data_IF_211286209957
#
_entry.id   IF_211286209957
#
_cell.length_a   1.000
_cell.length_b   1.000
_cell.length_c   1.000
_cell.angle_alpha   90.00
_cell.angle_beta   90.00
_cell.angle_gamma   90.00
#
_symmetry.space_group_name_H-M   'P 1'
#
loop_
_entity.id
_entity.type
_entity.pdbx_description
1 polymer ?
#
# COMPACT_ATOMS: atom_id res chain seq x y z
N UNK A 1 -40.05 -25.84 -12.33
CA UNK A 1 -39.60 -23.77 -12.56
C UNK A 1 -39.24 -23.33 -11.35
N UNK A 2 -37.37 -22.67 -12.22
CA UNK A 2 -36.49 -23.00 -11.16
C UNK A 2 -36.89 -20.77 -11.05
N UNK A 3 -37.16 -20.97 -9.27
CA UNK A 3 -36.98 -19.33 -9.10
C UNK A 3 -36.07 -18.37 -9.46
N UNK A 4 -37.30 -17.23 -10.40
CA UNK A 4 -36.83 -15.78 -10.65
C UNK A 4 -36.27 -15.05 -9.67
N UNK A 5 -35.55 -15.75 -8.36
CA UNK A 5 -34.72 -14.66 -7.70
C UNK A 5 -33.72 -15.15 -7.70
N UNK A 6 -33.39 -16.11 -8.24
CA UNK A 6 -31.18 -16.33 -8.27
C UNK A 6 -31.03 -15.51 -9.77
N UNK A 7 -31.95 -15.25 -10.17
CA UNK A 7 -31.52 -14.59 -11.65
C UNK A 7 -31.50 -12.63 -11.28
N UNK A 8 -32.33 -12.30 -10.52
CA UNK A 8 -32.36 -11.00 -9.80
C UNK A 8 -30.99 -10.57 -9.05
N UNK A 9 -30.73 -12.12 -8.72
CA UNK A 9 -29.16 -11.43 -7.73
C UNK A 9 -27.95 -11.14 -8.59
N UNK A 10 -28.17 -12.01 -9.48
CA UNK A 10 -26.97 -11.98 -10.50
C UNK A 10 -26.71 -10.76 -11.70
N UNK A 11 -28.14 -10.09 -11.89
CA UNK A 11 -28.41 -9.07 -12.31
C UNK A 11 -27.77 -7.55 -11.32
N UNK A 12 -28.27 -7.70 -10.45
CA UNK A 12 -28.07 -6.75 -9.44
C UNK A 12 -26.31 -6.48 -8.99
N UNK A 13 -25.61 -7.69 -9.21
CA UNK A 13 -24.07 -7.48 -9.45
C UNK A 13 -23.39 -6.72 -11.05
N UNK A 14 -24.48 -6.73 -11.87
CA UNK A 14 -23.64 -6.69 -13.26
C UNK A 14 -24.04 -5.29 -13.60
N UNK A 15 -25.07 -4.82 -12.81
CA UNK A 15 -25.61 -3.15 -13.75
C UNK A 15 -24.61 -2.21 -13.32
N UNK A 16 -23.60 -1.59 -14.49
CA UNK A 16 -22.61 -0.68 -14.32
C UNK A 16 -23.40 0.51 -14.32
N UNK A 17 -24.75 0.42 -13.74
CA UNK A 17 -25.40 2.24 -13.35
C UNK A 17 -25.58 1.90 -11.57
N UNK A 18 -25.24 0.86 -10.75
CA UNK A 18 -24.89 0.44 -9.85
C UNK A 18 -24.42 1.34 -9.69
N UNK A 19 -24.32 2.46 -8.87
CA UNK A 19 -22.47 3.22 -7.81
C UNK A 19 -22.04 1.51 -7.42
N UNK A 20 -21.21 1.75 -6.85
CA UNK A 20 -20.93 0.78 -5.77
C UNK A 20 -21.57 1.75 -4.25
N UNK A 21 -22.97 0.98 -4.67
CA UNK A 21 -23.83 1.85 -3.58
C UNK A 21 -24.11 1.28 -2.80
N UNK A 22 -22.64 0.72 -1.77
CA UNK A 22 -22.25 0.33 -0.58
C UNK A 22 -21.05 1.09 -0.41
N UNK A 23 -20.88 2.27 -0.06
CA UNK A 23 -20.11 2.94 0.87
C UNK A 23 -19.29 1.84 1.98
N UNK A 24 -19.96 1.01 2.21
CA UNK A 24 -19.66 0.05 3.37
C UNK A 24 -18.30 -0.56 2.48
N UNK A 25 -18.67 -1.09 1.05
CA UNK A 25 -18.00 -2.41 0.21
C UNK A 25 -17.46 -1.47 0.21
N UNK A 26 -17.09 -0.60 -0.16
CA UNK A 26 -15.80 0.00 -0.47
C UNK A 26 -14.91 0.69 0.17
N UNK A 27 -15.48 0.94 1.48
CA UNK A 27 -14.98 0.78 2.60
C UNK A 27 -14.16 -0.07 2.94
N UNK A 28 -14.85 -1.46 3.00
CA UNK A 28 -14.52 -2.73 3.14
C UNK A 28 -12.89 -3.29 2.60
N UNK A 29 -13.44 -3.05 1.31
CA UNK A 29 -12.53 -3.28 0.20
C UNK A 29 -10.79 -2.49 0.41
N UNK A 30 -11.14 -1.22 0.47
CA UNK A 30 -10.01 -0.41 0.90
C UNK A 30 -9.34 -0.71 1.98
N UNK A 31 -9.80 -0.88 3.03
CA UNK A 31 -9.49 -1.46 4.49
C UNK A 31 -8.82 -2.59 4.60
N UNK A 32 -9.57 -3.47 3.85
CA UNK A 32 -8.59 -5.16 3.44
C UNK A 32 -7.57 -5.06 2.53
N UNK A 33 -7.76 -4.25 1.32
CA UNK A 33 -6.06 -4.10 0.87
C UNK A 33 -4.83 -3.35 1.66
N UNK A 34 -5.39 -2.37 2.25
CA UNK A 34 -4.82 -1.21 3.18
C UNK A 34 -4.18 -2.69 4.54
N UNK A 35 -4.61 -3.20 5.38
CA UNK A 35 -4.53 -3.55 6.40
C UNK A 35 -3.59 -5.16 5.90
N UNK A 36 -3.61 -5.60 4.39
CA UNK A 36 -2.80 -6.26 4.24
C UNK A 36 -1.19 -6.19 4.59
N UNK A 37 -0.45 -7.05 5.20
CA UNK A 37 0.97 -6.72 5.22
C UNK A 37 1.88 -5.98 3.81
N UNK A 38 2.23 -5.45 3.62
CA UNK A 38 3.02 -5.02 2.59
C UNK A 38 4.59 -4.28 2.34
N UNK A 39 4.82 -3.61 1.60
CA UNK A 39 6.38 -2.85 1.75
C UNK A 39 6.00 -1.66 2.61
N UNK A 40 5.25 -0.72 2.24
CA UNK A 40 4.97 0.41 3.14
C UNK A 40 4.56 0.28 4.21
N UNK A 41 3.51 -0.56 4.92
CA UNK A 41 3.00 -1.09 5.94
C UNK A 41 4.10 -1.70 6.85
N UNK A 42 5.85 -2.21 6.24
CA UNK A 42 6.73 -2.81 6.96
C UNK A 42 7.76 -1.85 7.20
N UNK A 43 7.72 -0.52 6.19
CA UNK A 43 8.28 0.46 6.51
C UNK A 43 7.58 1.34 7.64
N UNK A 44 6.27 1.44 7.70
CA UNK A 44 6.15 1.99 9.21
C UNK A 44 5.98 1.45 10.27
N UNK A 45 5.60 0.12 10.38
CA UNK A 45 5.56 -0.62 11.41
C UNK A 45 7.28 -0.90 11.86
N UNK A 46 8.20 -0.70 11.04
CA UNK A 46 9.96 -0.83 11.19
C UNK A 46 10.13 0.82 12.00
N UNK A 47 9.88 1.65 11.05
CA UNK A 47 10.15 2.93 11.40
C UNK A 47 9.80 2.76 12.91
N UNK A 48 8.12 2.87 13.73
CA UNK A 48 7.50 3.08 14.56
C UNK A 48 8.58 2.20 16.00
N UNK A 49 9.14 1.00 15.32
CA UNK A 49 9.50 0.42 16.67
C UNK A 49 11.06 0.96 16.98
N UNK A 50 11.96 1.40 15.48
CA UNK A 50 12.72 2.04 16.61
C UNK A 50 12.58 3.64 17.20
N UNK A 51 12.18 4.20 16.50
CA UNK A 51 12.37 5.32 16.68
C UNK A 51 11.25 6.23 18.17
N UNK A 52 9.84 5.40 17.63
CA UNK A 52 8.85 5.55 18.49
C UNK A 52 7.30 6.16 16.95
N UNK A 53 6.59 6.39 17.77
CA UNK A 53 5.24 6.77 17.23
C UNK A 53 5.46 8.32 16.90
N UNK A 54 5.93 9.04 17.73
CA UNK A 54 5.89 10.49 17.57
C UNK A 54 7.06 11.04 16.48
N UNK A 55 7.84 10.28 16.84
CA UNK A 55 9.04 10.24 15.31
C UNK A 55 8.69 9.66 14.12
N UNK A 56 8.06 8.96 13.96
CA UNK A 56 7.30 8.20 13.19
C UNK A 56 5.75 8.97 12.06
N UNK A 57 5.37 10.01 12.92
CA UNK A 57 3.82 10.20 11.93
C UNK A 57 4.64 11.13 10.95
N UNK A 58 5.35 11.83 10.47
CA UNK A 58 5.56 12.13 8.98
C UNK A 58 5.47 10.96 8.18
N UNK A 59 6.12 9.81 8.50
CA UNK A 59 5.67 9.13 7.60
C UNK A 59 4.07 8.72 7.13
N UNK A 60 3.09 9.26 7.89
CA UNK A 60 2.19 9.06 7.40
C UNK A 60 1.67 10.11 6.16
N UNK A 61 2.62 11.12 6.25
CA UNK A 61 2.40 12.08 5.52
C UNK A 61 3.20 11.67 3.98
N UNK A 62 4.09 11.16 4.06
CA UNK A 62 4.68 10.03 2.95
C UNK A 62 3.75 9.39 1.89
N UNK A 63 3.58 8.22 3.18
CA UNK A 63 2.28 7.18 2.62
C UNK A 63 1.46 7.85 1.70
N UNK A 64 0.31 8.57 2.62
CA UNK A 64 -0.78 9.34 1.77
C UNK A 64 -0.36 10.07 0.72
N UNK A 65 0.75 11.32 0.97
CA UNK A 65 0.90 11.69 -0.48
C UNK A 65 1.68 10.65 -1.85
N UNK A 66 2.24 9.20 -0.89
CA UNK A 66 2.39 8.53 -2.18
C UNK A 66 1.45 7.75 -3.21
N UNK A 67 0.60 7.28 -1.75
CA UNK A 67 -0.75 6.80 -2.35
C UNK A 67 -1.72 7.35 -3.17
N UNK A 68 -1.89 9.20 -2.77
CA UNK A 68 -3.28 9.73 -3.68
C UNK A 68 -2.17 10.35 -5.29
N UNK A 69 -0.67 10.38 -5.05
CA UNK A 69 -0.37 10.58 -6.66
C UNK A 69 -0.21 9.28 -7.59
N UNK A 70 0.21 7.98 -7.09
CA UNK A 70 0.19 6.92 -7.74
C UNK A 70 -1.35 6.62 -8.28
N UNK A 71 -2.11 6.52 -7.46
CA UNK A 71 -3.71 6.41 -8.01
C UNK A 71 -4.21 7.31 -8.58
N UNK A 72 -3.96 8.74 -8.37
CA UNK A 72 -4.32 10.02 -9.35
C UNK A 72 -3.86 9.24 -10.89
N UNK A 73 -2.46 9.25 -10.71
CA UNK A 73 -1.44 9.20 -11.39
C UNK A 73 -1.92 7.89 -12.89
N UNK A 74 -2.57 7.13 -12.09
CA UNK A 74 -2.43 5.69 -12.38
C UNK A 74 -4.57 5.64 -12.67
N UNK A 75 -4.68 6.46 -11.88
CA UNK A 75 -6.88 6.38 -12.42
C UNK A 75 -6.58 7.53 -13.27
N UNK A 76 -6.50 8.31 -13.77
CA UNK A 76 -6.62 9.36 -13.86
C UNK A 76 -6.03 9.30 -15.75
N UNK A 77 -4.49 8.89 -15.93
CA UNK A 77 -3.79 9.32 -16.73
C UNK A 77 -3.52 7.38 -17.49
N UNK A 78 -2.66 6.71 -16.91
CA UNK A 78 -2.34 5.40 -17.02
C UNK A 78 -2.87 4.73 -17.05
N UNK A 79 -4.13 4.98 -16.49
CA UNK A 79 -5.63 3.92 -16.95
C UNK A 79 -5.30 3.36 -18.56
N UNK A 80 -5.78 4.02 -19.58
CA UNK A 80 -6.04 3.73 -21.03
C UNK A 80 -4.55 3.22 -21.58
N UNK A 81 -4.01 3.90 -21.01
CA UNK A 81 -2.22 3.53 -21.62
C UNK A 81 -2.05 1.77 -20.98
N UNK A 82 -2.12 1.32 -19.85
CA UNK A 82 -2.24 0.32 -19.70
C UNK A 82 -2.76 -0.75 -19.90
N UNK A 83 -4.33 -0.52 -20.57
CA UNK A 83 -4.83 -0.98 -21.55
C UNK A 83 -4.52 -1.89 -22.75
N UNK A 84 -4.06 -0.32 -23.22
CA UNK A 84 -3.45 -1.13 -24.71
C UNK A 84 -2.22 -1.48 -24.69
N UNK A 85 -0.94 -1.19 -23.66
CA UNK A 85 0.00 -1.47 -23.78
C UNK A 85 0.64 -2.65 -22.49
N UNK A 86 0.28 -4.08 -22.59
CA UNK A 86 0.43 -4.85 -21.52
C UNK A 86 1.95 -4.32 -20.71
N UNK A 87 2.99 -4.49 -22.05
CA UNK A 87 4.11 -4.41 -21.60
C UNK A 87 4.69 -3.21 -20.59
N UNK A 88 3.85 -2.38 -20.46
CA UNK A 88 4.16 -1.26 -19.67
C UNK A 88 3.59 -1.65 -18.38
N UNK A 89 2.93 -2.60 -18.03
CA UNK A 89 2.24 -2.98 -16.60
C UNK A 89 3.84 -3.78 -16.25
N UNK A 90 4.09 -4.68 -17.22
CA UNK A 90 5.26 -5.60 -16.86
C UNK A 90 6.63 -4.46 -16.59
N UNK A 91 6.99 -3.61 -17.60
CA UNK A 91 7.71 -2.89 -16.74
C UNK A 91 8.07 -2.55 -15.41
N UNK A 92 6.66 -1.94 -15.43
CA UNK A 92 6.23 -1.30 -13.84
C UNK A 92 6.99 -2.17 -12.69
N UNK A 93 6.14 -3.35 -13.23
CA UNK A 93 6.70 -4.73 -12.11
C UNK A 93 8.42 -4.70 -11.87
N UNK A 94 8.38 -4.46 -12.59
CA UNK A 94 10.27 -4.63 -12.85
C UNK A 94 10.73 -3.88 -12.06
N UNK A 95 10.18 -2.41 -11.99
CA UNK A 95 11.01 -1.43 -11.41
C UNK A 95 10.61 -1.74 -10.32
N UNK A 96 9.41 -1.81 -9.45
CA UNK A 96 8.73 -1.89 -8.35
C UNK A 96 10.05 -2.82 -7.79
N UNK A 97 10.22 -4.33 -8.44
CA UNK A 97 10.95 -4.90 -7.65
C UNK A 97 12.00 -4.23 -7.13
N UNK A 98 12.82 -4.18 -8.25
CA UNK A 98 14.24 -3.47 -8.36
C UNK A 98 14.55 -2.38 -6.89
N UNK A 99 13.20 -1.67 -7.03
CA UNK A 99 13.37 -0.50 -6.27
C UNK A 99 12.96 -1.35 -4.57
N UNK A 100 12.29 -1.78 -4.33
CA UNK A 100 11.75 -2.86 -3.04
C UNK A 100 12.92 -3.78 -2.70
N UNK A 101 14.04 -4.40 -3.45
CA UNK A 101 15.25 -4.96 -3.57
C UNK A 101 16.58 -3.99 -2.81
N UNK A 102 16.46 -2.75 -3.58
CA UNK A 102 16.94 -1.55 -2.73
C UNK A 102 16.82 -0.94 -1.69
N UNK A 103 15.49 -1.01 -1.28
CA UNK A 103 14.97 -0.57 0.03
C UNK A 103 15.36 -1.51 1.02
N UNK A 104 15.58 -2.75 0.61
CA UNK A 104 15.86 -3.63 1.96
C UNK A 104 17.18 -3.80 1.95
N UNK A 105 18.22 -4.11 0.95
CA UNK A 105 19.43 -3.41 0.89
C UNK A 105 19.64 -2.48 1.70
N UNK A 106 19.43 -1.13 1.68
CA UNK A 106 18.98 -0.40 2.62
C UNK A 106 18.90 0.16 3.74
N UNK A 107 17.85 -0.49 4.33
CA UNK A 107 17.03 -0.99 5.23
C UNK A 107 18.16 -2.00 6.52
N UNK A 108 18.62 -2.95 5.80
CA UNK A 108 19.76 -3.39 6.39
C UNK A 108 20.95 -3.01 6.69
N UNK A 109 21.92 -2.06 5.89
CA UNK A 109 22.75 -1.83 6.10
C UNK A 109 22.66 -0.65 7.32
N UNK A 110 21.64 0.10 7.32
CA UNK A 110 21.36 1.41 8.06
C UNK A 110 20.79 0.92 9.69
N UNK A 111 20.26 -0.32 9.90
CA UNK A 111 20.34 -1.04 10.73
C UNK A 111 21.85 -1.38 11.70
N UNK A 112 22.76 -1.69 10.80
CA UNK A 112 23.89 -2.24 11.50
C UNK A 112 24.40 -0.99 11.85
N UNK A 113 24.03 0.75 11.26
CA UNK A 113 25.11 1.71 11.54
C UNK A 113 24.48 2.57 12.43
N UNK A 114 22.74 2.15 13.00
CA UNK A 114 22.18 2.86 13.60
C UNK A 114 22.19 3.19 15.05
N UNK A 115 22.61 3.94 15.66
CA UNK A 115 22.57 4.52 17.08
C UNK A 115 21.37 4.22 17.83
N UNK A 116 21.18 4.25 19.33
CA UNK A 116 19.72 4.02 19.76
C UNK A 116 18.85 5.35 19.56
N UNK A 117 17.71 5.31 18.97
CA UNK A 117 16.81 6.74 18.66
C UNK A 117 17.13 7.12 17.34
N UNK A 118 18.31 6.65 16.33
CA UNK A 118 18.20 6.80 15.28
C UNK A 118 16.99 6.45 14.49
N UNK A 119 16.44 7.23 13.27
CA UNK A 119 15.62 7.08 12.28
C UNK A 119 15.91 5.92 11.22
N UNK A 120 15.71 4.58 11.33
CA UNK A 120 16.09 4.34 10.33
C UNK A 120 15.53 3.96 8.60
N UNK A 121 14.04 4.33 8.89
CA UNK A 121 13.47 4.63 8.10
C UNK A 121 13.04 6.02 7.42
N UNK A 122 13.35 6.45 6.80
CA UNK A 122 12.95 7.96 5.85
C UNK A 122 11.97 8.27 5.60
N UNK A 123 12.02 9.65 5.45
CA UNK A 123 10.30 10.00 5.09
C UNK A 123 10.50 10.01 3.29
N UNK A 124 11.51 10.31 2.72
CA UNK A 124 11.67 9.70 1.10
C UNK A 124 11.62 8.10 0.88
N UNK A 125 11.89 7.51 1.65
CA UNK A 125 11.60 5.82 1.31
C UNK A 125 10.55 5.22 1.65
N UNK A 126 9.56 6.09 2.66
CA UNK A 126 8.09 5.60 2.33
C UNK A 126 7.46 6.18 1.42
N UNK A 127 7.75 7.26 1.38
CA UNK A 127 7.33 8.06 -0.34
C UNK A 127 7.33 7.30 -1.60
N UNK A 128 8.65 7.50 -1.71
CA UNK A 128 9.07 6.24 -3.04
C UNK A 128 7.87 4.43 -3.15
N UNK A 129 8.02 3.92 -2.32
CA UNK A 129 7.67 3.04 -1.73
C UNK A 129 6.33 2.13 -1.84
N UNK A 130 5.72 3.73 -1.26
CA UNK A 130 4.19 4.01 -1.64
C UNK A 130 3.53 4.18 -2.91
N UNK A 131 4.62 5.40 -3.39
CA UNK A 131 4.47 5.44 -4.80
C UNK A 131 4.45 4.75 -6.18
N UNK A 132 5.36 3.57 -5.87
CA UNK A 132 5.57 2.73 -6.31
C UNK A 132 4.95 1.13 -5.99
N UNK A 133 3.94 1.60 -4.66
CA UNK A 133 3.13 0.05 -4.19
C UNK A 133 2.54 -0.58 -5.28
N UNK A 134 2.37 -1.68 -5.54
CA UNK A 134 1.35 -2.45 -6.23
C UNK A 134 0.23 -2.23 -6.14
N UNK A 135 -0.32 -1.97 -4.64
CA UNK A 135 -1.56 -1.81 -3.88
C UNK A 135 -2.18 -0.54 -4.56
N UNK A 136 -1.39 0.64 -5.48
CA UNK A 136 -1.96 1.87 -5.99
C UNK A 136 -2.47 1.71 -7.20
N UNK A 137 -2.02 0.70 -7.72
CA UNK A 137 -2.94 -0.17 -8.84
C UNK A 137 -3.87 -0.74 -8.62
N UNK A 138 -4.34 -1.55 -7.65
CA UNK A 138 -5.61 -2.34 -7.48
C UNK A 138 -6.70 -1.12 -6.82
N UNK A 139 -5.89 -0.14 -6.48
CA UNK A 139 -6.97 1.06 -5.67
C UNK A 139 -7.19 2.00 -6.82
N UNK A 140 -6.79 1.97 -7.94
CA UNK A 140 -6.67 3.25 -9.74
C UNK A 140 -7.78 2.15 -10.42
N UNK A 141 -7.09 0.99 -10.27
CA UNK A 141 -8.07 0.29 -11.49
C UNK A 141 -9.07 -0.75 -11.04
N UNK A 142 -9.29 -1.33 -9.88
CA UNK A 142 -10.15 -2.17 -9.26
C UNK A 142 -11.52 -1.69 -8.17
N UNK A 143 -10.97 -0.56 -7.42
CA UNK A 143 -11.79 0.16 -6.25
C UNK A 143 -11.99 1.32 -6.36
N UNK A 144 -11.30 2.47 -6.97
CA UNK A 144 -11.66 3.50 -7.11
C UNK A 144 -12.80 3.61 -8.06
N UNK A 145 -14.27 4.35 -8.67
CA UNK A 145 -14.75 4.49 -9.45
C UNK A 145 -14.24 5.64 -10.55
N UNK A 146 -13.13 5.67 -10.92
CA UNK A 146 -12.62 6.86 -11.89
C UNK A 146 -13.72 6.96 -12.83
N UNK A 147 -14.01 8.18 -13.25
CA UNK A 147 -15.10 8.35 -14.78
C UNK A 147 -16.55 9.08 -13.57
N UNK A 148 -16.62 9.47 -12.74
CA UNK A 148 -17.72 9.46 -12.07
C UNK A 148 -17.43 10.88 -11.71
N UNK A 149 -18.73 11.51 -11.39
CA UNK A 149 -18.63 12.69 -10.44
C UNK A 149 -18.27 12.55 -9.34
N UNK A 150 -19.07 11.63 -8.36
CA UNK A 150 -18.35 11.53 -7.07
C UNK A 150 -16.89 10.86 -6.97
N UNK A 151 -15.93 10.60 -7.90
CA UNK A 151 -14.63 10.47 -7.44
C UNK A 151 -13.46 11.08 -6.03
N UNK A 152 -13.87 12.41 -5.55
CA UNK A 152 -13.45 13.27 -4.83
C UNK A 152 -14.14 12.76 -3.50
N UNK A 153 -15.50 12.37 -3.26
CA UNK A 153 -15.44 11.67 -2.16
C UNK A 153 -15.07 10.30 -2.21
N UNK A 154 -14.38 9.57 -2.88
CA UNK A 154 -14.01 8.18 -2.78
C UNK A 154 -12.65 8.49 -2.25
N UNK A 155 -11.50 9.37 -3.17
CA UNK A 155 -10.13 9.96 -2.82
C UNK A 155 -9.76 10.52 -0.93
N UNK A 156 -10.98 11.42 -1.09
CA UNK A 156 -11.32 11.61 0.57
C UNK A 156 -11.38 10.57 1.54
N UNK A 157 -12.05 9.77 1.52
CA UNK A 157 -12.49 8.32 2.31
C UNK A 157 -11.06 7.57 1.94
N UNK A 158 -10.59 6.97 1.07
CA UNK A 158 -9.65 6.88 0.83
C UNK A 158 -8.22 7.64 1.60
N UNK A 159 -8.31 8.67 1.54
CA UNK A 159 -6.89 9.08 2.14
C UNK A 159 -7.39 9.16 3.70
N UNK A 160 -8.42 9.18 3.97
CA UNK A 160 -8.69 9.01 5.42
C UNK A 160 -8.39 7.52 6.18
N UNK A 161 -8.57 7.01 5.34
CA UNK A 161 -8.41 5.11 5.57
C UNK A 161 -7.16 4.83 5.32
N UNK A 162 -6.34 5.39 4.72
CA UNK A 162 -4.46 5.16 4.55
C UNK A 162 -3.92 5.55 5.89
N UNK A 163 -4.36 6.75 6.06
CA UNK A 163 -3.80 7.38 7.19
C UNK A 163 -4.41 6.55 9.00
N UNK A 164 -5.39 6.10 8.26
CA UNK A 164 -5.86 5.27 10.10
C UNK A 164 -5.25 4.49 10.12
N UNK A 165 -5.60 3.17 8.57
CA UNK A 165 -4.58 2.41 8.65
C UNK A 165 -2.99 2.31 9.00
N UNK A 166 -2.67 3.20 8.34
CA UNK A 166 -0.93 3.63 8.45
C UNK A 166 -0.56 3.94 9.95
N UNK A 167 -1.63 4.38 10.74
CA UNK A 167 -1.27 4.92 12.18
C UNK A 167 -1.79 3.70 12.95
N UNK A 168 -2.83 2.76 12.60
CA UNK A 168 -2.44 1.42 13.16
C UNK A 168 -0.75 0.95 12.87
N UNK A 169 -0.56 0.67 11.92
CA UNK A 169 0.62 0.09 11.51
C UNK A 169 2.07 0.54 12.20
N UNK A 170 1.95 1.80 12.57
CA UNK A 170 2.86 3.03 13.13
C UNK A 170 2.90 2.28 14.81
N UNK A 171 1.34 1.79 15.62
CA UNK A 171 1.27 1.71 17.01
C UNK A 171 1.43 -0.18 17.10
N UNK A 172 1.33 -0.73 16.17
CA UNK A 172 1.48 -2.30 15.89
C UNK A 172 2.96 -2.67 15.68
N UNK A 173 4.17 -1.71 14.97
CA UNK A 173 5.25 -1.15 15.20
C UNK A 173 5.66 -1.06 16.41
N UNK A 174 5.46 0.20 16.92
CA UNK A 174 5.65 0.47 18.52
C UNK A 174 5.52 -0.39 20.04
N UNK A 175 4.28 -0.98 19.61
CA UNK A 175 4.02 -1.97 20.60
C UNK A 175 5.35 -3.62 20.07
N UNK A 176 5.84 -3.61 19.32
CA UNK A 176 6.25 -5.05 18.94
C UNK A 176 7.75 -4.32 19.23
N UNK A 177 8.05 -3.26 19.09
CA UNK A 177 9.68 -2.95 18.92
C UNK A 177 9.18 -2.41 20.74
N UNK A 178 8.59 -2.45 21.68
CA UNK A 178 8.65 -2.34 22.90
C UNK A 178 8.70 -3.72 23.42
N UNK A 179 7.77 -4.80 22.89
CA UNK A 179 7.94 -6.39 23.06
C UNK A 179 9.91 -6.10 23.31
N UNK A 180 10.29 -6.27 22.05
CA UNK A 180 11.54 -6.73 21.59
C UNK A 180 12.25 -6.10 22.79
N UNK A 181 12.35 -5.28 23.44
CA UNK A 181 13.31 -4.26 24.05
C UNK A 181 14.43 -4.26 23.49
N UNK A 182 15.91 -4.93 23.95
CA UNK A 182 16.82 -4.39 23.44
C UNK A 182 17.31 -4.77 22.09
N UNK A 183 16.82 -5.83 21.41
CA UNK A 183 16.44 -6.82 20.45
C UNK A 183 14.98 -6.10 19.18
N UNK A 184 15.18 -5.08 19.60
CA UNK A 184 13.90 -3.92 18.63
C UNK A 184 14.94 -3.57 17.21
N UNK A 185 16.05 -3.70 17.51
CA UNK A 185 17.13 -3.48 16.18
C UNK A 185 16.73 -4.88 15.19
N UNK A 186 16.54 -5.62 15.98
CA UNK A 186 16.14 -6.55 14.36
C UNK A 186 14.86 -6.49 13.96
N UNK A 187 13.57 -5.66 14.38
CA UNK A 187 12.65 -5.25 13.47
C UNK A 187 12.98 -4.37 12.18
N UNK A 188 14.07 -3.95 12.28
CA UNK A 188 14.27 -3.21 10.72
C UNK A 188 14.79 -4.13 9.77
N UNK A 189 15.44 -5.43 10.54
CA UNK A 189 16.33 -6.74 9.82
C UNK A 189 14.84 -7.74 9.02
N UNK A 190 14.10 -7.72 10.04
CA UNK A 190 12.83 -8.70 9.54
C UNK A 190 12.56 -8.11 8.23
N UNK A 191 11.97 -6.55 8.62
CA UNK A 191 11.10 -5.99 7.98
C UNK A 191 12.42 -5.78 5.83
N UNK A 192 13.34 -5.42 6.48
CA UNK A 192 14.31 -5.72 5.07
C UNK A 192 13.93 -7.50 4.06
N UNK A 193 13.89 -8.58 5.07
CA UNK A 193 13.81 -9.55 4.62
C UNK A 193 12.49 -10.15 3.86
N UNK A 194 11.32 -9.07 4.60
CA UNK A 194 9.90 -9.10 3.81
C UNK A 194 10.22 -8.36 2.92
N UNK A 195 11.01 -7.04 2.45
CA UNK A 195 10.81 -6.32 1.53
C UNK A 195 11.38 -7.12 0.20
N UNK A 196 12.68 -7.98 0.56
CA UNK A 196 13.19 -8.98 -0.73
C UNK A 196 12.03 -10.11 -0.74
N UNK A 197 11.20 -10.82 0.23
CA UNK A 197 9.96 -11.42 -0.24
C UNK A 197 9.39 -10.40 -1.25
N UNK A 198 8.66 -9.79 -0.84
CA UNK A 198 7.60 -8.83 -2.08
C UNK A 198 8.33 -8.51 -3.11
N UNK A 199 9.72 -8.23 -3.29
CA UNK A 199 10.14 -7.84 -4.61
C UNK A 199 10.16 -9.42 -5.21
N UNK A 200 10.52 -10.28 -4.80
CA UNK A 200 10.31 -11.56 -5.46
C UNK A 200 8.96 -12.13 -5.92
N UNK A 201 8.29 -11.86 -4.63
CA UNK A 201 6.75 -12.02 -5.45
C UNK A 201 6.51 -11.03 -6.76
N UNK A 202 6.84 -9.53 -6.90
CA UNK A 202 6.25 -8.45 -7.59
C UNK A 202 6.93 -9.15 -8.77
N UNK A 203 8.35 -9.59 -9.09
CA UNK A 203 9.43 -9.96 -10.16
C UNK A 203 8.85 -11.37 -10.92
N UNK A 204 8.32 -12.75 -9.93
CA UNK A 204 7.79 -13.42 -10.50
C UNK A 204 6.34 -13.07 -11.26
N UNK A 205 5.86 -12.45 -10.41
CA UNK A 205 4.44 -11.91 -11.32
C UNK A 205 4.42 -10.97 -12.32
N UNK A 206 5.72 -10.86 -12.81
CA UNK A 206 6.20 -9.91 -14.02
C UNK A 206 6.13 -10.88 -15.42
N UNK A 207 6.46 -12.14 -15.00
CA UNK A 207 7.21 -13.24 -16.12
C UNK A 207 5.86 -14.24 -16.08
N UNK A 208 4.73 -14.46 -15.26
CA UNK A 208 3.74 -15.25 -15.22
C UNK A 208 2.16 -14.55 -15.14
#
# INVERSE_FOLDING_TARGET
MPSRHVFQLGTALSDPRTPMTNAYLFLLAVLTVLATPGPTNTLLASGSAVAGIRASLPLLLAELAGYLIAVDLVGFLLRPLLAAQPVIGTALKIVVALYLAYMAIQLWRRTGQATSGQAVVTWRGVFIATLLNPKGLIFALAIIPFGRPEVPFYLLAFGLSVVAVGFLWLVAGHLIGAAAGERRRLVPRIASVALVGFAGLIAASAFG
#
